data_IF_334836850431
#
_entry.id   IF_334836850431
#
_cell.length_a   1.000
_cell.length_b   1.000
_cell.length_c   1.000
_cell.angle_alpha   90.00
_cell.angle_beta   90.00
_cell.angle_gamma   90.00
#
_symmetry.space_group_name_H-M   'P 1'
#
loop_
_entity.id
_entity.type
_entity.pdbx_description
1 polymer ?
#
# COMPACT_ATOMS: atom_id res chain seq x y z
N UNK A 1 7.85 15.76 9.46
CA UNK A 1 7.86 14.92 8.33
C UNK A 1 7.52 13.56 8.10
N UNK A 2 8.08 12.94 8.67
CA UNK A 2 8.25 11.18 8.41
C UNK A 2 6.63 10.81 8.99
N UNK A 3 6.38 11.55 10.19
CA UNK A 3 4.59 11.42 10.68
C UNK A 3 3.67 11.65 10.11
N UNK A 4 4.04 13.04 9.30
CA UNK A 4 2.77 13.82 8.12
C UNK A 4 2.81 12.36 7.01
N UNK A 5 4.19 12.04 6.49
CA UNK A 5 3.95 11.15 5.64
C UNK A 5 3.43 9.63 5.75
N UNK A 6 3.69 9.18 6.84
CA UNK A 6 2.60 8.09 7.26
C UNK A 6 1.47 7.96 7.26
N UNK A 7 0.50 9.26 7.54
CA UNK A 7 -0.65 9.77 7.68
C UNK A 7 -1.11 9.59 6.15
N UNK A 8 -0.62 10.30 5.25
CA UNK A 8 -0.97 10.14 4.08
C UNK A 8 -0.88 8.62 3.40
N UNK A 9 -0.07 8.12 3.84
CA UNK A 9 0.66 6.80 2.94
C UNK A 9 -1.02 5.95 3.46
N UNK A 10 -1.10 6.26 5.13
CA UNK A 10 -2.53 5.29 5.77
C UNK A 10 -3.79 5.83 5.38
N UNK A 11 -3.96 7.23 5.17
CA UNK A 11 -5.41 7.37 4.49
C UNK A 11 -5.50 7.51 3.18
N UNK A 12 -4.19 7.44 2.22
CA UNK A 12 -4.88 6.56 0.60
C UNK A 12 -4.63 5.44 0.56
N UNK A 13 -3.70 4.23 1.71
CA UNK A 13 -4.21 2.78 1.59
C UNK A 13 -5.79 2.85 2.18
N UNK A 14 -6.47 2.92 2.83
CA UNK A 14 -7.76 3.44 3.57
C UNK A 14 -8.65 3.54 2.66
N UNK A 15 -8.48 4.57 2.06
CA UNK A 15 -9.52 5.19 0.75
C UNK A 15 -9.15 4.06 -0.80
N UNK A 16 -7.86 4.00 -0.70
CA UNK A 16 -8.03 2.70 -2.01
C UNK A 16 -8.53 1.51 -1.23
N UNK A 17 -8.67 0.91 -0.35
CA UNK A 17 -9.22 -0.41 0.37
C UNK A 17 -10.22 -0.44 0.20
N UNK A 18 -11.37 0.86 0.65
CA UNK A 18 -12.98 0.84 1.26
C UNK A 18 -13.51 1.37 -0.79
N UNK A 19 -12.64 1.93 -1.40
CA UNK A 19 -13.16 2.36 -2.60
C UNK A 19 -13.76 0.17 -3.50
N UNK A 20 -12.21 -0.27 -3.49
CA UNK A 20 -12.43 -1.62 -4.08
C UNK A 20 -13.43 -1.99 -2.98
N UNK A 21 -13.06 -2.37 -1.89
CA UNK A 21 -14.48 -3.27 -1.10
C UNK A 21 -15.68 -3.06 -1.52
N UNK A 22 -15.79 -1.47 -2.01
CA UNK A 22 -17.71 -0.75 -1.96
C UNK A 22 -18.06 -1.48 -3.13
N UNK A 23 -16.70 -1.36 -4.56
CA UNK A 23 -17.04 -1.56 -5.79
C UNK A 23 -17.60 -3.45 -5.87
N UNK A 24 -16.27 -3.89 -5.09
CA UNK A 24 -16.76 -5.37 -5.26
C UNK A 24 -18.71 -6.00 -4.20
N UNK A 25 -18.91 -5.04 -3.40
CA UNK A 25 -20.16 -4.91 -3.27
C UNK A 25 -21.43 -4.77 -4.07
N UNK A 26 -21.01 -3.42 -4.95
CA UNK A 26 -21.70 -3.66 -5.99
C UNK A 26 -21.66 -4.32 -7.15
N UNK A 27 -23.03 -4.70 -7.72
CA UNK A 27 -22.70 -5.81 -8.42
C UNK A 27 -22.65 -4.91 -9.90
N UNK A 28 -21.72 -4.16 -10.26
CA UNK A 28 -21.40 -3.90 -11.52
C UNK A 28 -20.52 -4.52 -11.85
N UNK A 29 -21.13 -5.13 -13.67
CA UNK A 29 -19.80 -5.31 -14.68
C UNK A 29 -18.05 -5.11 -14.83
N UNK A 30 -17.93 -4.58 -13.15
CA UNK A 30 -16.33 -4.43 -13.52
C UNK A 30 -15.85 -4.89 -13.35
N UNK A 31 -14.38 -4.99 -13.61
CA UNK A 31 -13.35 -5.52 -13.99
C UNK A 31 -12.76 -5.71 -12.73
N UNK A 32 -13.44 -6.22 -11.50
CA UNK A 32 -12.91 -6.28 -9.77
C UNK A 32 -11.39 -6.96 -9.89
N UNK A 33 -10.85 -7.62 -10.79
CA UNK A 33 -9.68 -8.07 -10.73
C UNK A 33 -8.51 -7.19 -10.91
N UNK A 34 -8.75 -6.74 -11.91
CA UNK A 34 -7.83 -4.96 -12.54
C UNK A 34 -7.98 -3.90 -11.12
N UNK A 35 -9.43 -4.02 -10.09
CA UNK A 35 -8.87 -3.17 -8.99
C UNK A 35 -8.20 -3.71 -8.00
N UNK A 36 -8.33 -4.92 -8.01
CA UNK A 36 -7.63 -5.69 -6.76
C UNK A 36 -6.05 -5.66 -7.35
N UNK A 37 -5.69 -5.94 -8.02
CA UNK A 37 -4.19 -5.58 -8.88
C UNK A 37 -3.78 -4.00 -8.35
N UNK A 38 -4.55 -2.82 -8.75
CA UNK A 38 -4.41 -1.55 -8.02
C UNK A 38 -4.05 -1.76 -6.50
N UNK A 39 -4.83 -2.41 -5.58
CA UNK A 39 -4.82 -2.21 -4.43
C UNK A 39 -3.72 -3.30 -3.55
N UNK A 40 -3.16 -4.41 -4.01
CA UNK A 40 -2.42 -4.94 -3.88
C UNK A 40 -1.21 -4.15 -4.35
N UNK A 41 -0.67 -3.92 -5.58
CA UNK A 41 0.32 -2.93 -5.83
C UNK A 41 0.65 -1.71 -4.94
N UNK A 42 -0.38 -1.19 -5.01
CA UNK A 42 -0.51 -0.31 -3.89
C UNK A 42 -0.33 -0.42 -2.45
N UNK A 43 -0.93 -1.10 -1.75
CA UNK A 43 -0.56 -1.93 -0.23
C UNK A 43 0.95 -2.59 -0.09
N UNK A 44 1.51 -2.78 -1.31
CA UNK A 44 2.74 -3.48 -1.30
C UNK A 44 3.70 -2.25 -1.28
N UNK A 45 3.58 -1.74 -1.91
CA UNK A 45 4.43 -0.52 -2.24
C UNK A 45 4.33 0.63 -0.68
N UNK A 46 3.71 0.50 -0.76
CA UNK A 46 2.90 1.60 1.19
C UNK A 46 3.60 1.12 2.00
N UNK A 47 3.34 -0.30 2.22
CA UNK A 47 3.90 -0.82 3.42
C UNK A 47 5.49 -1.01 3.38
N UNK A 48 6.24 -0.84 2.20
CA UNK A 48 7.94 -0.81 2.39
C UNK A 48 8.05 1.10 2.82
N UNK A 49 7.29 2.21 2.09
CA UNK A 49 7.14 3.13 2.77
C UNK A 49 6.75 3.55 4.21
N UNK A 50 5.98 2.55 4.45
CA UNK A 50 5.64 2.77 5.91
C UNK A 50 6.60 2.12 6.89
N UNK A 51 7.78 1.14 6.43
CA UNK A 51 8.20 0.45 7.34
C UNK A 51 9.68 1.21 7.27
N UNK A 52 10.09 1.98 6.20
CA UNK A 52 11.21 3.06 5.93
C UNK A 52 11.04 4.35 7.05
N UNK A 53 9.77 4.85 7.00
CA UNK A 53 9.26 6.08 7.69
C UNK A 53 9.52 5.42 8.97
N UNK A 54 9.22 4.38 10.07
CA UNK A 54 8.94 4.18 10.73
C UNK A 54 10.55 3.83 11.69
N UNK A 55 11.19 3.38 10.80
CA UNK A 55 12.48 2.61 11.25
C UNK A 55 13.30 4.34 11.27
N UNK A 56 13.19 5.48 10.53
CA UNK A 56 13.60 6.99 10.56
C UNK A 56 12.95 7.50 11.62
N UNK A 57 11.81 7.37 12.48
CA UNK A 57 10.97 7.69 13.48
C UNK A 57 11.83 7.19 14.54
N UNK A 58 12.61 5.76 14.19
CA UNK A 58 13.24 4.92 15.64
C UNK A 58 14.21 6.03 15.90
N UNK A 59 15.36 6.71 14.56
CA UNK A 59 16.23 6.95 14.99
C UNK A 59 16.44 8.46 15.57
N UNK A 60 14.79 9.19 15.23
CA UNK A 60 14.77 10.30 15.95
C UNK A 60 14.39 10.64 17.71
N UNK A 61 13.11 9.53 17.76
CA UNK A 61 12.91 9.56 19.15
C UNK A 61 13.08 8.61 20.12
N UNK A 62 13.84 7.29 20.01
CA UNK A 62 14.56 6.27 20.97
C UNK A 62 15.67 6.49 21.01
N UNK A 63 16.37 5.91 22.17
CA UNK A 63 17.07 5.85 22.46
C UNK A 63 17.46 4.61 22.50
N UNK A 64 19.69 4.38 21.98
CA UNK A 64 19.74 3.43 21.31
C UNK A 64 19.47 1.68 21.81
N UNK A 65 19.49 1.94 23.04
CA UNK A 65 19.31 0.49 23.76
C UNK A 65 17.83 0.18 23.22
N UNK A 66 16.73 0.85 23.43
CA UNK A 66 15.63 0.55 23.11
C UNK A 66 15.14 -0.03 21.79
N UNK A 67 16.39 0.79 20.70
CA UNK A 67 16.04 0.48 19.28
C UNK A 67 15.50 -1.05 18.77
N UNK A 68 16.46 -1.71 19.23
CA UNK A 68 15.89 -3.24 18.95
C UNK A 68 14.91 -3.72 19.34
N UNK A 69 14.42 -3.27 20.20
CA UNK A 69 13.35 -3.75 20.73
C UNK A 69 11.80 -2.89 20.20
N UNK A 70 11.68 -1.61 19.60
CA UNK A 70 11.14 -1.32 18.39
C UNK A 70 10.78 -1.60 17.21
N UNK A 71 12.45 -2.10 16.82
CA UNK A 71 12.97 -2.44 15.84
C UNK A 71 11.72 -4.15 15.23
N UNK A 72 11.94 -4.87 16.13
CA UNK A 72 10.89 -5.71 16.41
C UNK A 72 9.95 -5.77 16.46
N UNK A 73 8.72 -4.54 16.84
CA UNK A 73 7.36 -4.69 16.75
C UNK A 73 6.98 -3.57 15.24
N UNK A 74 8.18 -3.12 14.74
CA UNK A 74 7.53 -2.33 13.45
C UNK A 74 8.09 -3.74 12.50
N UNK A 75 9.13 -4.74 12.58
CA UNK A 75 8.79 -5.77 11.41
C UNK A 75 7.68 -6.61 11.61
N UNK A 76 6.81 -6.89 13.31
CA UNK A 76 5.79 -7.52 12.91
C UNK A 76 4.80 -6.78 12.46
N UNK A 77 4.29 -5.37 12.92
CA UNK A 77 3.25 -4.21 12.41
C UNK A 77 3.16 -4.13 10.61
N UNK A 78 4.62 -4.36 10.16
CA UNK A 78 4.64 -3.83 8.98
C UNK A 78 4.59 -5.21 8.28
N UNK A 79 3.95 -6.07 8.69
CA UNK A 79 4.19 -7.75 7.64
C UNK A 79 3.15 -7.84 6.37
N UNK A 80 3.76 -7.36 5.63
CA UNK A 80 2.46 -7.87 4.08
C UNK A 80 3.44 -8.72 3.11
N UNK A 81 2.55 -9.66 2.55
CA UNK A 81 2.74 -10.73 1.53
C UNK A 81 3.75 -10.45 0.58
N UNK A 82 4.69 -11.17 0.06
CA UNK A 82 5.24 -10.30 -1.31
C UNK A 82 4.55 -10.53 -2.60
N UNK A 83 4.61 -9.30 -3.35
CA UNK A 83 3.75 -9.06 -4.03
C UNK A 83 4.23 -9.48 -5.56
N UNK A 84 3.94 -10.20 -6.45
CA UNK A 84 4.56 -9.80 -8.11
C UNK A 84 3.86 -8.48 -8.55
N UNK A 85 4.56 -7.43 -8.33
CA UNK A 85 4.37 -6.42 -9.06
C UNK A 85 4.11 -6.42 -10.47
N UNK A 86 5.19 -6.95 -11.16
CA UNK A 86 5.18 -6.71 -12.45
C UNK A 86 4.33 -7.24 -12.79
N UNK A 87 4.06 -8.46 -12.28
CA UNK A 87 2.03 -8.66 -12.93
C UNK A 87 0.81 -8.06 -12.65
N UNK A 88 1.24 -7.55 -11.90
CA UNK A 88 -0.11 -6.47 -10.69
C UNK A 88 -0.28 -5.14 -11.96
N UNK A 89 1.37 -4.72 -12.63
CA UNK A 89 1.26 -3.13 -12.86
C UNK A 89 1.30 -3.81 -14.42
N UNK A 90 1.08 -4.64 -14.64
CA UNK A 90 0.90 -5.60 -16.35
C UNK A 90 -0.41 -5.73 -16.40
N UNK A 91 -1.51 -5.99 -15.54
CA UNK A 91 -2.86 -6.18 -15.76
C UNK A 91 -3.76 -4.76 -16.10
N UNK A 92 -2.99 -3.64 -14.75
CA UNK A 92 -3.87 -2.50 -14.99
C UNK A 92 -3.23 -2.17 -16.21
N UNK A 93 -1.74 -1.47 -16.61
CA UNK A 93 -1.56 -0.80 -17.96
C UNK A 93 -2.47 -1.79 -19.10
N UNK A 94 -2.96 -3.01 -19.30
CA UNK A 94 -3.37 -3.67 -20.32
C UNK A 94 -4.70 -2.89 -20.53
N UNK A 95 -5.68 -2.58 -19.44
CA UNK A 95 -6.70 -1.87 -19.30
C UNK A 95 -6.61 -0.66 -19.69
N UNK A 96 -5.62 0.13 -19.45
CA UNK A 96 -5.45 1.71 -19.46
C UNK A 96 -4.88 1.26 -21.00
N UNK A 97 -3.91 1.08 -21.97
CA UNK A 97 -3.51 0.67 -22.91
C UNK A 97 -4.57 0.44 -23.67
N UNK A 98 -5.46 -0.14 -23.84
CA UNK A 98 -6.59 -0.47 -24.29
C UNK A 98 -7.94 0.37 -24.53
N UNK A 99 -7.93 1.45 -23.33
CA UNK A 99 -8.89 2.72 -23.05
C UNK A 99 -8.20 3.67 -24.03
N UNK A 100 -6.71 3.70 -23.85
CA UNK A 100 -6.03 5.17 -24.46
C UNK A 100 -6.43 6.49 -23.95
N UNK A 101 -6.77 5.84 -22.37
CA UNK A 101 -7.09 7.20 -21.36
C UNK A 101 -7.14 6.77 -19.80
N UNK A 102 -6.92 7.31 -18.97
CA UNK A 102 -7.51 6.89 -17.36
C UNK A 102 -8.58 6.62 -17.17
N UNK A 103 -8.79 4.93 -17.41
CA UNK A 103 -10.18 4.30 -17.18
C UNK A 103 -10.36 3.78 -15.70
N UNK A 104 -9.95 4.00 -14.94
CA UNK A 104 -9.76 2.95 -13.59
C UNK A 104 -10.08 4.31 -12.43
#
# INVERSE_FOLDING_TARGET
MVMADMVVDIFNAESTLLRVHKMSEMTLDQDIETYDAILKSYLYETNFRMYKSAIDAIGLFVSEELIPMYMKGIKMLTKYPVQNIKNLKRAIASVQIKADEYAL
#
